data_IF_540595135705
#
_entry.id   IF_540595135705
#
_cell.length_a   1.000
_cell.length_b   1.000
_cell.length_c   1.000
_cell.angle_alpha   90.00
_cell.angle_beta   90.00
_cell.angle_gamma   90.00
#
_symmetry.space_group_name_H-M   'P 1'
#
loop_
_entity.id
_entity.type
_entity.pdbx_description
1 polymer ?
#
# COMPACT_ATOMS: atom_id res chain seq x y z
N UNK A 1 -36.27 -2.29 18.85
CA UNK A 1 -37.66 -1.90 18.83
C UNK A 1 -38.70 -3.12 19.55
N UNK A 2 -38.46 -4.35 19.23
CA UNK A 2 -38.79 -5.66 19.35
C UNK A 2 -39.45 -6.09 20.63
N UNK A 3 -37.74 -5.33 21.46
CA UNK A 3 -37.96 -5.74 22.98
C UNK A 3 -38.91 -4.53 23.41
N UNK A 4 -38.72 -3.04 23.19
CA UNK A 4 -39.42 -2.34 23.43
C UNK A 4 -41.36 -2.71 23.32
N UNK A 5 -41.64 -3.64 22.19
CA UNK A 5 -43.02 -3.88 21.89
C UNK A 5 -43.45 -4.89 22.56
N UNK A 6 -42.60 -5.79 22.79
CA UNK A 6 -42.96 -7.06 23.81
C UNK A 6 -43.14 -6.39 25.06
N UNK A 7 -42.75 -5.81 25.69
CA UNK A 7 -42.53 -4.98 26.95
C UNK A 7 -43.98 -4.07 27.08
N UNK A 8 -43.84 -3.41 26.20
CA UNK A 8 -45.33 -2.83 26.18
C UNK A 8 -46.77 -3.38 26.24
N UNK A 9 -46.64 -4.31 25.57
CA UNK A 9 -47.35 -5.16 25.64
C UNK A 9 -47.99 -5.86 27.28
N UNK A 10 -46.96 -6.59 27.43
CA UNK A 10 -46.51 -6.94 28.44
C UNK A 10 -47.17 -6.26 30.21
N UNK A 11 -46.84 -4.87 29.79
CA UNK A 11 -47.46 -3.98 31.04
C UNK A 11 -48.65 -3.43 31.17
N UNK A 12 -49.36 -3.66 29.73
CA UNK A 12 -50.34 -2.85 29.25
C UNK A 12 -51.46 -4.32 29.61
N UNK A 13 -50.71 -5.76 29.66
CA UNK A 13 -51.57 -6.78 30.20
C UNK A 13 -51.55 -6.65 32.04
N UNK A 14 -50.21 -6.07 32.21
CA UNK A 14 -50.19 -6.75 33.89
C UNK A 14 -49.08 -7.25 34.42
N UNK A 15 -48.77 -7.89 33.21
CA UNK A 15 -47.50 -8.95 33.05
C UNK A 15 -46.13 -7.93 33.25
N UNK A 16 -46.06 -7.12 33.51
CA UNK A 16 -44.76 -6.58 33.69
C UNK A 16 -44.81 -4.84 34.33
N UNK A 17 -43.58 -5.06 35.23
CA UNK A 17 -43.76 -3.76 35.84
C UNK A 17 -43.37 -2.13 34.94
N UNK A 18 -44.27 -1.27 35.26
CA UNK A 18 -44.02 -0.09 34.54
C UNK A 18 -42.16 0.27 34.06
N UNK A 19 -41.57 -0.03 35.39
CA UNK A 19 -40.09 0.33 35.43
C UNK A 19 -39.36 -0.47 34.03
N UNK A 20 -39.74 -1.51 34.01
CA UNK A 20 -39.06 -2.47 32.98
C UNK A 20 -39.58 -1.71 31.53
N UNK A 21 -40.67 -0.98 30.99
CA UNK A 21 -40.56 0.01 30.02
C UNK A 21 -40.04 1.32 29.56
N UNK A 22 -39.94 2.26 30.97
CA UNK A 22 -38.95 2.84 30.93
C UNK A 22 -37.84 2.49 30.32
N UNK A 23 -37.35 1.20 31.20
CA UNK A 23 -36.14 0.92 30.63
C UNK A 23 -35.71 0.45 29.12
N UNK A 24 -36.86 -0.08 28.87
CA UNK A 24 -36.70 -0.57 27.35
C UNK A 24 -36.84 0.60 26.64
N UNK A 25 -37.18 1.86 26.56
CA UNK A 25 -37.95 3.03 25.86
C UNK A 25 -36.48 3.41 26.29
N UNK A 26 -35.36 3.94 27.15
CA UNK A 26 -34.54 4.18 27.15
C UNK A 26 -33.19 3.45 26.33
N UNK A 27 -33.28 1.93 26.61
CA UNK A 27 -32.46 1.27 26.12
C UNK A 27 -32.66 1.52 23.98
N UNK A 28 -34.15 1.86 23.78
CA UNK A 28 -34.49 2.07 22.51
C UNK A 28 -34.08 3.75 22.00
N UNK A 29 -34.09 4.65 22.58
CA UNK A 29 -33.51 6.30 22.84
C UNK A 29 -32.22 5.59 22.63
N UNK A 30 -31.28 5.32 23.45
CA UNK A 30 -29.65 4.75 23.28
C UNK A 30 -29.52 3.89 21.80
N UNK A 31 -30.60 3.19 21.09
CA UNK A 31 -29.74 2.31 19.83
C UNK A 31 -30.36 3.54 18.50
N UNK A 32 -31.29 4.26 18.75
CA UNK A 32 -31.36 5.18 17.61
C UNK A 32 -30.64 6.33 17.92
N UNK A 33 -30.05 6.63 18.86
CA UNK A 33 -28.78 7.46 18.78
C UNK A 33 -27.34 7.27 18.49
N UNK A 34 -27.26 5.77 18.44
CA UNK A 34 -26.02 5.34 18.25
C UNK A 34 -26.50 5.07 16.56
N UNK A 35 -27.50 5.10 16.09
CA UNK A 35 -27.56 4.59 14.92
C UNK A 35 -27.35 6.17 13.92
N UNK A 36 -28.07 7.21 14.31
CA UNK A 36 -27.90 7.98 14.40
C UNK A 36 -26.56 8.91 13.47
N UNK A 37 -25.89 8.84 15.20
CA UNK A 37 -24.33 8.64 15.00
C UNK A 37 -23.83 8.00 14.06
N UNK A 38 -23.51 6.75 13.38
CA UNK A 38 -23.17 5.76 12.46
C UNK A 38 -23.60 6.15 11.57
N UNK A 39 -24.98 6.79 11.11
CA UNK A 39 -25.14 7.28 9.81
C UNK A 39 -24.48 8.64 9.05
N UNK A 40 -24.41 9.86 10.37
CA UNK A 40 -23.47 10.97 10.01
C UNK A 40 -22.13 10.56 10.03
N UNK A 41 -21.16 9.17 11.02
CA UNK A 41 -20.03 8.93 10.25
C UNK A 41 -19.67 8.14 9.00
N UNK A 42 -20.91 7.51 8.26
CA UNK A 42 -21.04 6.88 7.05
C UNK A 42 -20.83 7.96 6.37
N UNK A 43 -21.91 9.07 6.23
CA UNK A 43 -21.69 10.58 5.26
C UNK A 43 -20.28 10.90 5.20
N UNK A 44 -19.53 11.11 6.60
CA UNK A 44 -18.36 11.71 6.52
C UNK A 44 -16.99 11.08 5.61
N UNK A 45 -17.15 9.40 6.31
CA UNK A 45 -16.51 8.21 5.61
C UNK A 45 -16.53 8.60 3.63
N UNK A 46 -17.95 8.77 3.11
CA UNK A 46 -18.01 8.74 2.04
C UNK A 46 -17.62 10.41 1.07
N UNK A 47 -17.55 11.43 2.22
CA UNK A 47 -17.31 12.40 1.32
C UNK A 47 -15.43 12.57 1.47
N UNK A 48 -14.57 12.02 2.24
CA UNK A 48 -13.73 11.39 2.62
C UNK A 48 -12.99 10.63 1.14
N UNK A 49 -13.72 9.65 1.18
CA UNK A 49 -13.50 8.78 -0.52
C UNK A 49 -13.31 9.49 -1.26
N UNK A 50 -14.85 10.46 -1.75
CA UNK A 50 -15.06 11.48 -2.78
C UNK A 50 -13.81 12.38 -2.76
N UNK A 51 -13.34 12.58 -1.54
CA UNK A 51 -11.92 13.70 -2.06
C UNK A 51 -10.40 13.32 -2.33
N UNK A 52 -10.78 11.45 -1.70
CA UNK A 52 -9.56 11.09 -1.99
C UNK A 52 -9.30 10.91 -3.35
N UNK A 53 -10.48 10.18 -4.00
CA UNK A 53 -10.60 9.70 -5.16
C UNK A 53 -10.91 11.33 -6.75
N UNK A 54 -10.93 12.16 -6.02
CA UNK A 54 -11.39 13.80 -6.72
C UNK A 54 -12.53 13.30 -7.40
N UNK A 55 -13.55 12.69 -6.70
CA UNK A 55 -15.00 12.96 -7.60
C UNK A 55 -15.96 14.27 -6.55
N UNK A 56 -16.70 15.15 -7.10
CA UNK A 56 -17.33 16.15 -6.74
C UNK A 56 -18.01 15.61 -5.05
N UNK A 57 -18.26 16.18 -4.00
CA UNK A 57 -18.75 16.03 -2.92
C UNK A 57 -19.84 15.96 -3.34
N UNK A 58 -20.73 16.75 -4.07
CA UNK A 58 -22.36 16.81 -4.73
C UNK A 58 -22.68 15.30 -5.29
N UNK A 59 -21.42 14.62 -5.86
CA UNK A 59 -22.06 13.42 -6.52
C UNK A 59 -22.29 12.64 -5.56
N UNK A 60 -23.52 11.30 -5.98
CA UNK A 60 -24.16 10.56 -5.15
C UNK A 60 -23.05 8.81 -5.01
N UNK A 61 -22.79 8.45 -4.34
CA UNK A 61 -22.11 7.24 -4.23
C UNK A 61 -22.50 6.76 -3.15
N UNK A 62 -22.91 5.41 -4.13
CA UNK A 62 -23.48 4.23 -3.63
C UNK A 62 -22.17 2.85 -3.62
N UNK A 63 -21.93 2.70 -2.22
CA UNK A 63 -20.50 1.59 -2.13
C UNK A 63 -21.47 0.25 -1.53
N UNK A 64 -20.96 -0.72 -3.08
CA UNK A 64 -21.53 -1.61 -3.17
C UNK A 64 -20.85 -2.98 -2.54
N UNK A 65 -20.42 -3.18 -1.01
CA UNK A 65 -19.84 -3.75 -0.53
C UNK A 65 -20.64 -5.54 -0.89
N UNK A 66 -19.89 -5.85 -1.86
CA UNK A 66 -20.00 -7.32 -1.78
C UNK A 66 -19.04 -8.14 -0.83
N UNK A 67 -19.56 -8.67 0.42
CA UNK A 67 -18.75 -9.21 1.03
C UNK A 67 -18.65 -10.55 1.20
N UNK A 68 -19.26 -11.12 0.07
CA UNK A 68 -19.17 -12.32 -0.62
C UNK A 68 -17.36 -13.00 -0.42
N UNK A 69 -17.25 -14.56 -0.11
CA UNK A 69 -15.90 -15.06 -0.28
C UNK A 69 -16.27 -16.01 -0.81
N UNK A 70 -15.34 -16.11 -1.81
CA UNK A 70 -14.93 -17.03 -2.77
C UNK A 70 -13.45 -17.66 -2.51
N UNK A 71 -13.58 -18.75 -1.51
CA UNK A 71 -11.72 -19.06 -1.10
C UNK A 71 -11.28 -18.83 -2.59
N UNK A 72 -10.37 -17.80 -2.57
CA UNK A 72 -9.21 -17.57 -3.78
C UNK A 72 -8.03 -18.99 -3.67
N UNK A 73 -7.81 -19.63 -5.00
CA UNK A 73 -6.45 -20.72 -4.65
C UNK A 73 -5.46 -20.04 -4.82
N UNK A 74 -4.50 -19.51 -3.96
CA UNK A 74 -3.22 -19.21 -4.19
C UNK A 74 -1.92 -19.94 -3.92
N UNK A 75 -1.41 -20.05 -5.66
CA UNK A 75 0.10 -20.17 -5.30
C UNK A 75 1.25 -19.60 -5.11
N UNK A 76 1.89 -19.80 -4.08
CA UNK A 76 2.89 -19.09 -3.54
C UNK A 76 4.07 -18.63 -4.69
N UNK A 77 4.31 -20.23 -5.47
CA UNK A 77 5.84 -20.05 -6.35
C UNK A 77 5.31 -18.73 -7.70
N UNK A 78 4.17 -19.10 -8.04
CA UNK A 78 3.65 -18.07 -9.23
C UNK A 78 4.05 -16.68 -8.73
N UNK A 79 2.98 -16.46 -7.05
CA UNK A 79 3.30 -15.04 -6.67
C UNK A 79 4.72 -14.40 -7.01
N UNK A 80 5.68 -15.32 -6.24
CA UNK A 80 7.24 -15.41 -5.96
C UNK A 80 7.95 -14.92 -7.39
N UNK A 81 7.35 -15.96 -8.24
CA UNK A 81 8.25 -15.12 -9.43
C UNK A 81 7.62 -14.38 -10.29
N UNK A 82 6.11 -14.21 -10.35
CA UNK A 82 5.73 -12.76 -11.43
C UNK A 82 6.09 -11.75 -10.33
N UNK A 83 6.40 -11.69 -8.80
CA UNK A 83 6.75 -10.53 -8.56
C UNK A 83 8.42 -9.91 -8.60
N UNK A 84 9.24 -11.17 -8.77
CA UNK A 84 10.41 -11.00 -9.13
C UNK A 84 10.83 -10.74 -11.18
N UNK A 85 9.78 -11.17 -11.46
CA UNK A 85 9.89 -10.83 -12.83
C UNK A 85 9.48 -9.34 -13.08
N UNK A 86 8.27 -8.68 -12.47
CA UNK A 86 7.90 -7.88 -12.97
C UNK A 86 7.79 -6.40 -12.04
N UNK A 87 8.93 -6.52 -11.00
CA UNK A 87 8.74 -5.35 -9.90
C UNK A 87 9.75 -4.75 -10.43
N UNK A 88 9.40 -3.26 -10.69
CA UNK A 88 10.36 -2.24 -11.10
C UNK A 88 11.63 -2.07 -10.04
N UNK A 89 11.45 -2.11 -8.55
CA UNK A 89 12.23 -2.03 -7.77
C UNK A 89 13.69 -2.79 -8.28
N UNK A 90 13.65 -4.19 -8.54
CA UNK A 90 14.45 -4.73 -9.12
C UNK A 90 15.12 -4.20 -10.11
N UNK A 91 14.10 -3.99 -11.07
CA UNK A 91 14.89 -3.80 -12.60
C UNK A 91 16.04 -2.00 -11.93
N UNK A 92 15.27 -0.93 -11.20
CA UNK A 92 16.17 -0.16 -10.82
C UNK A 92 17.04 -0.60 -9.63
N UNK A 93 17.25 -1.18 -8.89
CA UNK A 93 18.64 -1.99 -8.63
C UNK A 93 19.71 -2.30 -9.91
N UNK A 94 19.03 -2.94 -11.09
CA UNK A 94 20.09 -3.77 -12.09
C UNK A 94 20.20 -2.35 -12.70
N UNK A 95 19.71 -1.04 -12.93
CA UNK A 95 20.38 -0.30 -13.19
C UNK A 95 21.30 0.78 -12.75
N UNK A 96 21.38 0.40 -11.20
CA UNK A 96 21.90 1.61 -10.29
C UNK A 96 23.52 0.63 -10.40
N UNK A 97 23.36 -0.80 -10.45
CA UNK A 97 24.45 -1.36 -10.69
C UNK A 97 25.37 -1.18 -12.18
N UNK A 98 24.85 -1.11 -13.67
CA UNK A 98 24.97 -0.54 -14.69
C UNK A 98 25.54 0.49 -14.48
N UNK A 99 25.24 1.40 -13.95
CA UNK A 99 25.70 3.00 -13.51
C UNK A 99 26.81 2.72 -13.02
N UNK A 100 27.16 1.83 -12.15
CA UNK A 100 28.19 1.35 -11.17
C UNK A 100 29.85 1.27 -11.89
N UNK A 101 29.16 0.18 -12.94
CA UNK A 101 30.14 -0.34 -14.07
C UNK A 101 30.28 0.55 -14.33
N UNK A 102 29.60 1.66 -15.24
CA UNK A 102 30.51 2.73 -16.35
C UNK A 102 30.98 3.79 -15.32
N UNK A 103 30.77 3.97 -14.18
CA UNK A 103 31.51 4.69 -13.41
C UNK A 103 33.31 4.32 -13.20
N UNK A 104 32.89 2.33 -13.25
CA UNK A 104 34.23 1.90 -13.11
C UNK A 104 35.01 1.96 -14.21
N UNK A 105 34.27 2.05 -15.54
CA UNK A 105 35.36 2.42 -16.79
C UNK A 105 35.53 3.89 -16.88
N UNK A 106 34.96 4.99 -16.40
CA UNK A 106 35.05 6.32 -16.25
C UNK A 106 36.20 6.27 -14.98
N UNK A 107 36.26 5.60 -14.08
CA UNK A 107 37.73 5.57 -12.95
C UNK A 107 38.79 4.83 -13.91
N UNK A 108 38.84 4.33 -14.57
CA UNK A 108 39.87 2.86 -14.99
C UNK A 108 40.64 4.62 -15.95
N UNK A 109 39.87 5.29 -17.05
CA UNK A 109 40.54 6.23 -17.49
C UNK A 109 40.53 7.56 -17.14
N UNK A 110 40.75 7.61 -15.75
CA UNK A 110 41.06 8.98 -15.09
C UNK A 110 42.38 9.21 -15.24
N UNK A 111 43.58 8.31 -15.32
CA UNK A 111 44.22 8.66 -15.18
C UNK A 111 45.27 8.59 -16.56
N UNK A 112 44.45 8.31 -17.72
CA UNK A 112 45.17 8.17 -18.89
C UNK A 112 45.33 9.17 -19.71
N UNK A 113 46.46 9.21 -20.64
CA UNK A 113 46.80 10.37 -21.65
C UNK A 113 45.52 11.09 -22.03
N UNK A 114 45.55 12.00 -21.78
CA UNK A 114 44.71 13.38 -22.47
C UNK A 114 45.24 14.72 -23.15
N UNK A 115 44.13 14.50 -23.91
CA UNK A 115 44.77 15.99 -24.82
C UNK A 115 43.42 16.82 -24.95
N UNK A 116 43.98 18.01 -24.47
CA UNK A 116 42.86 18.85 -24.72
C UNK A 116 43.47 20.16 -26.14
N UNK A 117 42.60 20.24 -26.80
CA UNK A 117 42.16 21.52 -27.48
C UNK A 117 41.22 22.46 -27.88
N UNK A 118 41.94 23.80 -27.09
CA UNK A 118 41.50 25.20 -27.04
C UNK A 118 41.07 25.91 -28.22
N UNK A 119 40.10 26.02 -28.38
CA UNK A 119 40.42 27.32 -29.54
C UNK A 119 39.28 28.47 -29.05
N UNK A 120 40.27 29.38 -29.14
CA UNK A 120 39.18 30.94 -28.86
C UNK A 120 39.98 32.18 -29.94
N UNK A 121 38.58 33.17 -29.66
CA UNK A 121 38.81 34.15 -30.22
C UNK A 121 38.44 35.42 -29.87
N UNK A 122 39.55 36.33 -29.55
CA UNK A 122 39.52 37.35 -28.52
C UNK A 122 39.50 38.56 -29.75
N UNK A 123 38.71 39.33 -29.49
CA UNK A 123 38.97 41.01 -29.68
C UNK A 123 39.01 41.68 -28.94
N UNK A 124 40.26 42.49 -29.09
CA UNK A 124 41.41 43.36 -27.99
C UNK A 124 40.97 44.74 -28.71
N UNK A 125 40.61 45.64 -27.80
CA UNK A 125 40.74 47.13 -28.22
C UNK A 125 41.46 48.02 -27.42
N UNK A 126 42.22 48.54 -27.78
CA UNK A 126 43.67 49.87 -26.91
C UNK A 126 43.27 50.97 -27.64
N UNK A 127 42.40 51.65 -26.55
CA UNK A 127 42.41 53.30 -26.81
C UNK A 127 42.45 53.97 -25.65
N UNK A 128 42.98 55.35 -25.62
CA UNK A 128 42.80 56.08 -24.55
C UNK A 128 41.28 56.22 -24.01
N UNK A 129 40.68 56.48 -24.96
CA UNK A 129 39.36 56.54 -24.21
C UNK A 129 38.37 55.79 -24.75
N UNK A 130 37.31 55.07 -23.48
CA UNK A 130 36.86 54.10 -23.18
C UNK A 130 35.64 54.00 -24.08
N UNK A 131 34.98 54.94 -25.11
CA UNK A 131 34.26 54.59 -25.98
C UNK A 131 34.72 55.05 -27.06
N UNK A 132 35.45 54.69 -27.46
CA UNK A 132 36.48 54.12 -28.51
C UNK A 132 37.34 53.23 -28.91
N UNK A 133 37.37 52.42 -27.77
CA UNK A 133 37.96 50.96 -27.21
C UNK A 133 37.67 49.44 -28.48
N UNK A 134 36.46 49.93 -29.03
CA UNK A 134 35.66 48.72 -30.14
C UNK A 134 35.78 49.37 -31.48
N UNK A 135 36.34 50.53 -31.56
CA UNK A 135 35.71 51.32 -33.33
C UNK A 135 36.93 50.24 -34.05
N UNK A 136 38.18 49.97 -33.57
CA UNK A 136 38.89 49.19 -34.39
C UNK A 136 40.05 47.90 -33.60
N UNK A 137 39.17 47.04 -33.12
CA UNK A 137 39.18 45.95 -32.46
C UNK A 137 40.42 44.73 -33.27
N UNK A 138 41.41 44.53 -32.49
CA UNK A 138 42.42 43.66 -33.14
C UNK A 138 41.93 42.27 -32.87
N UNK A 139 41.88 41.07 -33.93
CA UNK A 139 41.10 39.58 -33.35
C UNK A 139 42.58 38.90 -33.19
N UNK A 140 42.59 38.54 -32.43
CA UNK A 140 43.49 37.17 -31.46
C UNK A 140 42.99 35.82 -31.23
N UNK A 141 42.91 34.81 -32.36
CA UNK A 141 42.84 34.19 -32.53
C UNK A 141 43.88 32.86 -31.83
N UNK A 142 43.41 32.46 -30.93
CA UNK A 142 44.24 31.48 -30.42
C UNK A 142 44.35 30.11 -30.47
N UNK A 143 45.32 28.62 -31.02
CA UNK A 143 44.77 27.70 -30.92
C UNK A 143 45.86 27.07 -29.29
N UNK A 144 45.78 26.30 -28.84
CA UNK A 144 46.46 25.71 -27.48
C UNK A 144 45.98 24.12 -27.67
N UNK A 145 46.75 23.28 -27.55
CA UNK A 145 46.95 21.76 -27.41
C UNK A 145 47.70 21.73 -26.19
N UNK A 146 47.07 21.17 -25.23
CA UNK A 146 47.56 20.46 -23.69
C UNK A 146 47.30 19.06 -24.15
N UNK A 147 48.60 18.74 -23.66
CA UNK A 147 48.46 17.49 -23.32
C UNK A 147 49.30 16.93 -22.08
N UNK A 148 47.98 16.02 -20.99
CA UNK A 148 48.46 15.80 -19.36
C UNK A 148 48.90 14.10 -19.75
N UNK A 149 50.44 14.00 -18.99
CA UNK A 149 50.52 12.61 -18.94
C UNK A 149 51.22 12.35 -17.92
N UNK A 150 50.16 11.76 -17.05
CA UNK A 150 50.61 11.41 -15.73
C UNK A 150 52.00 10.54 -15.83
N UNK A 151 52.83 10.81 -15.12
CA UNK A 151 54.15 10.01 -15.20
C UNK A 151 53.85 8.94 -13.77
N UNK A 152 53.56 9.41 -12.78
CA UNK A 152 53.56 8.54 -11.57
C UNK A 152 51.95 8.53 -10.19
N UNK A 153 51.40 7.77 -10.06
CA UNK A 153 50.48 8.50 -9.50
C UNK A 153 50.28 7.67 -7.92
N UNK A 154 50.90 7.39 -7.56
CA UNK A 154 51.38 6.82 -6.32
C UNK A 154 50.14 5.44 -5.63
N UNK A 155 49.29 4.99 -6.52
CA UNK A 155 48.76 4.23 -6.29
C UNK A 155 47.11 4.37 -6.85
N UNK A 156 47.14 5.72 -6.87
CA UNK A 156 45.91 6.59 -6.62
C UNK A 156 44.85 5.66 -7.80
N UNK A 157 44.90 5.64 -8.97
CA UNK A 157 44.43 4.89 -9.91
C UNK A 157 43.71 3.36 -9.56
N UNK A 158 44.87 2.60 -8.86
CA UNK A 158 44.63 1.31 -8.66
C UNK A 158 43.81 1.32 -7.44
N UNK A 159 44.01 2.01 -6.31
CA UNK A 159 42.92 2.50 -5.17
C UNK A 159 41.19 2.70 -5.61
N UNK A 160 41.32 3.82 -6.04
CA UNK A 160 40.06 4.13 -7.07
C UNK A 160 39.41 3.22 -7.73
N UNK A 161 39.94 2.24 -8.53
CA UNK A 161 39.35 1.08 -9.11
C UNK A 161 38.96 -0.22 -8.26
N UNK A 162 39.46 0.11 -7.15
CA UNK A 162 39.31 -1.40 -5.80
C UNK A 162 38.24 -0.68 -5.49
N UNK A 163 37.71 0.57 -4.99
CA UNK A 163 37.09 1.20 -4.02
C UNK A 163 35.49 1.05 -5.15
N UNK A 164 35.78 1.68 -6.54
CA UNK A 164 34.38 0.93 -7.13
C UNK A 164 34.45 -0.37 -7.43
N UNK A 165 35.26 -1.22 -7.57
CA UNK A 165 34.46 -2.76 -7.72
C UNK A 165 33.97 -2.94 -6.20
N UNK A 166 34.49 -3.02 -5.26
CA UNK A 166 33.57 -2.75 -3.92
C UNK A 166 32.07 -2.10 -3.63
N UNK A 167 31.77 -0.88 -4.46
CA UNK A 167 30.64 -0.43 -4.95
C UNK A 167 30.06 -1.39 -5.34
N UNK A 168 30.43 -1.69 -7.24
CA UNK A 168 29.56 -2.75 -7.67
C UNK A 168 29.09 -4.12 -6.92
N UNK A 169 30.08 -4.36 -6.00
CA UNK A 169 29.93 -5.77 -5.32
C UNK A 169 28.64 -5.81 -4.35
N UNK A 170 28.90 -4.18 -3.39
CA UNK A 170 27.90 -4.20 -2.75
C UNK A 170 26.56 -3.66 -3.67
N UNK A 171 26.55 -3.32 -4.59
CA UNK A 171 25.15 -3.37 -5.14
C UNK A 171 24.70 -3.95 -6.00
N UNK A 172 25.31 -5.12 -6.27
CA UNK A 172 24.60 -6.49 -6.56
C UNK A 172 23.92 -7.55 -5.07
N UNK A 173 24.81 -7.38 -3.70
CA UNK A 173 24.01 -7.76 -2.99
C UNK A 173 23.18 -6.79 -2.53
N UNK A 174 22.80 -5.79 -2.36
CA UNK A 174 21.35 -5.07 -2.29
C UNK A 174 20.57 -5.70 -3.29
N UNK A 175 20.56 -6.00 -4.85
CA UNK A 175 19.97 -6.32 -5.36
C UNK A 175 19.37 -7.83 -4.47
N UNK A 176 20.51 -9.05 -4.49
CA UNK A 176 19.72 -10.04 -3.98
C UNK A 176 19.30 -9.99 -2.49
N UNK A 177 19.53 -8.92 -1.68
CA UNK A 177 18.52 -8.75 -0.25
C UNK A 177 17.29 -8.21 -1.08
N UNK A 178 17.49 -7.49 -1.96
CA UNK A 178 15.78 -6.97 -2.73
C UNK A 178 14.95 -8.57 -2.57
N UNK A 179 15.75 -9.09 -3.53
CA UNK A 179 15.28 -10.01 -4.09
C UNK A 179 14.44 -11.07 -3.01
N UNK A 180 15.58 -10.94 -1.72
CA UNK A 180 14.56 -11.80 -0.38
C UNK A 180 14.24 -11.38 0.08
N UNK A 181 13.92 -9.95 0.38
CA UNK A 181 12.44 -9.13 0.99
C UNK A 181 11.10 -9.23 -0.11
N UNK A 182 11.43 -9.10 -1.05
CA UNK A 182 10.19 -9.35 -2.23
C UNK A 182 9.57 -11.32 -1.90
N UNK A 183 10.57 -11.60 -1.46
CA UNK A 183 10.33 -13.18 -1.61
C UNK A 183 9.71 -13.29 0.04
N UNK A 184 10.21 -12.87 1.18
CA UNK A 184 9.88 -12.90 2.53
C UNK A 184 8.37 -12.10 2.64
N UNK A 185 8.10 -11.00 2.20
CA UNK A 185 7.19 -10.32 2.06
C UNK A 185 5.90 -11.35 1.31
N UNK A 186 6.16 -11.89 0.79
CA UNK A 186 4.93 -12.65 -0.39
C UNK A 186 4.60 -13.59 0.54
N UNK A 187 5.73 -14.41 1.12
CA UNK A 187 5.78 -15.47 2.27
C UNK A 187 4.63 -15.27 3.53
N UNK A 188 4.87 -13.86 3.80
CA UNK A 188 4.21 -13.52 5.18
C UNK A 188 2.92 -13.19 4.67
N UNK A 189 2.18 -12.48 3.24
CA UNK A 189 1.33 -12.26 2.84
C UNK A 189 -0.06 -13.34 2.89
N UNK A 190 1.04 -14.42 2.05
CA UNK A 190 0.10 -15.54 2.05
C UNK A 190 0.11 -16.45 2.67
N UNK A 191 0.66 -16.66 4.01
CA UNK A 191 0.63 -17.19 5.82
C UNK A 191 -0.71 -16.69 6.42
N UNK A 192 -0.67 -14.89 5.80
CA UNK A 192 -1.76 -14.07 6.55
C UNK A 192 -3.31 -14.65 6.06
N UNK A 193 -3.34 -14.32 4.67
CA UNK A 193 -4.40 -15.23 3.97
C UNK A 193 -4.88 -16.16 4.75
N UNK A 194 -3.85 -17.37 4.59
CA UNK A 194 -4.02 -18.64 5.20
C UNK A 194 -4.92 -18.89 7.07
N UNK A 195 -4.24 -18.10 7.52
CA UNK A 195 -4.76 -17.64 8.99
C UNK A 195 -6.57 -16.97 8.79
N UNK A 196 -6.46 -16.05 7.68
CA UNK A 196 -7.82 -15.69 7.59
C UNK A 196 -9.30 -15.87 7.22
N UNK A 197 -8.42 -17.09 6.41
CA UNK A 197 -9.37 -17.76 6.47
C UNK A 197 -10.44 -19.00 6.97
N UNK A 198 -8.83 -19.24 7.89
CA UNK A 198 -9.34 -19.82 9.11
C UNK A 198 -10.39 -19.33 10.17
N UNK A 199 -9.58 -17.89 10.32
CA UNK A 199 -10.15 -16.96 11.39
C UNK A 199 -12.11 -16.65 10.89
N UNK A 200 -12.18 -17.13 9.24
CA UNK A 200 -13.54 -16.35 8.56
C UNK A 200 -14.53 -17.88 8.73
N UNK A 201 -13.99 -19.02 9.27
CA UNK A 201 -14.54 -19.97 9.32
C UNK A 201 -14.88 -20.10 10.91
N UNK A 202 -14.23 -19.90 11.77
CA UNK A 202 -14.23 -19.60 13.09
C UNK A 202 -15.52 -18.28 13.66
N UNK A 203 -15.46 -17.04 12.70
CA UNK A 203 -16.45 -16.50 13.28
C UNK A 203 -17.66 -16.50 12.46
N UNK A 204 -17.67 -17.32 11.43
CA UNK A 204 -19.11 -18.17 11.13
C UNK A 204 -19.87 -18.78 12.08
N UNK A 205 -18.84 -19.70 12.73
CA UNK A 205 -19.21 -20.73 13.80
C UNK A 205 -19.83 -19.81 15.00
N UNK A 206 -18.62 -18.94 14.88
CA UNK A 206 -19.41 -17.87 16.45
C UNK A 206 -20.69 -17.08 16.09
N UNK A 207 -20.96 -16.34 15.04
CA UNK A 207 -22.31 -15.50 14.27
C UNK A 207 -23.10 -16.80 14.46
N UNK A 208 -23.40 -17.84 13.43
CA UNK A 208 -24.26 -18.90 13.93
C UNK A 208 -24.56 -19.56 15.11
N UNK A 209 -23.80 -19.48 16.04
CA UNK A 209 -23.81 -20.22 17.58
C UNK A 209 -24.51 -19.19 18.01
N UNK A 210 -24.25 -17.70 18.11
CA UNK A 210 -24.28 -16.92 18.61
C UNK A 210 -26.41 -15.94 18.45
N UNK A 211 -26.36 -16.20 17.44
CA UNK A 211 -27.48 -16.25 16.34
C UNK A 211 -28.96 -17.04 17.08
N UNK A 212 -28.47 -18.31 17.14
CA UNK A 212 -29.19 -19.13 17.76
C UNK A 212 -29.28 -19.09 19.64
N UNK A 213 -28.53 -18.48 19.92
CA UNK A 213 -28.66 -18.19 21.61
C UNK A 213 -29.57 -17.20 21.98
N UNK A 214 -29.45 -16.65 20.75
CA UNK A 214 -30.15 -15.27 20.60
C UNK A 214 -31.68 -15.36 19.94
N UNK A 215 -31.90 -16.44 19.36
CA UNK A 215 -33.41 -17.03 19.07
C UNK A 215 -33.60 -17.76 20.33
N UNK A 216 -32.90 -18.58 20.82
CA UNK A 216 -33.79 -19.30 22.23
C UNK A 216 -34.15 -18.10 22.86
N UNK A 217 -33.40 -17.25 23.53
CA UNK A 217 -33.83 -16.03 24.66
C UNK A 217 -34.59 -15.71 24.33
N UNK A 218 -34.83 -14.96 23.01
CA UNK A 218 -35.43 -14.02 22.94
C UNK A 218 -37.14 -15.09 22.87
N UNK A 219 -36.85 -16.10 22.78
CA UNK A 219 -38.42 -16.76 23.12
C UNK A 219 -38.42 -17.33 24.88
N UNK A 220 -37.37 -17.23 25.15
CA UNK A 220 -37.51 -17.12 26.74
C UNK A 220 -38.11 -15.86 27.44
N UNK A 221 -37.77 -14.99 26.98
CA UNK A 221 -38.13 -13.49 27.03
C UNK A 221 -39.19 -13.35 27.26
N UNK A 222 -39.96 -13.71 25.80
CA UNK A 222 -41.33 -13.86 25.39
C UNK A 222 -41.71 -14.42 26.60
N UNK A 223 -42.07 -15.80 27.14
CA UNK A 223 -42.52 -16.59 28.10
C UNK A 223 -42.37 -16.02 29.42
N UNK A 224 -41.68 -14.84 29.84
CA UNK A 224 -40.81 -14.17 31.10
C UNK A 224 -40.18 -14.81 31.84
N UNK A 225 -39.51 -16.24 31.18
CA UNK A 225 -38.24 -16.65 31.83
C UNK A 225 -37.07 -16.14 32.27
N UNK A 226 -36.91 -14.89 31.37
CA UNK A 226 -35.35 -13.83 30.88
C UNK A 226 -35.78 -12.26 31.19
N UNK A 227 -35.24 -11.94 31.89
CA UNK A 227 -35.18 -10.01 32.18
C UNK A 227 -34.45 -9.77 30.96
N UNK A 228 -35.36 -8.35 30.11
CA UNK A 228 -34.56 -7.57 29.39
C UNK A 228 -33.59 -7.20 29.43
N UNK A 229 -32.65 -6.90 30.22
CA UNK A 229 -30.92 -7.26 30.15
C UNK A 229 -30.51 -8.27 30.12
N UNK A 230 -30.58 -9.43 29.89
CA UNK A 230 -29.83 -10.74 29.91
C UNK A 230 -30.35 -10.72 28.25
N UNK A 231 -31.84 -9.97 27.81
CA UNK A 231 -32.04 -10.17 26.39
C UNK A 231 -30.77 -9.22 25.71
N UNK A 232 -30.80 -8.48 26.40
CA UNK A 232 -29.69 -7.39 25.71
C UNK A 232 -28.52 -7.61 25.28
N UNK A 233 -28.33 -8.40 26.44
CA UNK A 233 -26.62 -8.92 26.76
C UNK A 233 -26.65 -9.62 25.46
N UNK A 234 -27.33 -10.77 24.98
CA UNK A 234 -27.69 -11.83 24.00
C UNK A 234 -27.41 -10.95 22.57
N UNK A 235 -28.21 -10.10 22.77
CA UNK A 235 -28.57 -9.01 21.61
C UNK A 235 -27.12 -8.29 21.00
N UNK A 236 -26.21 -7.61 22.49
CA UNK A 236 -25.35 -7.21 22.14
C UNK A 236 -24.04 -8.48 21.54
N UNK A 237 -24.17 -9.48 22.38
CA UNK A 237 -23.23 -10.65 21.93
C UNK A 237 -23.45 -10.96 20.30
N UNK A 238 -24.47 -10.92 19.75
CA UNK A 238 -24.94 -11.45 18.23
C UNK A 238 -24.70 -9.98 17.48
N UNK A 239 -24.75 -9.08 18.30
CA UNK A 239 -24.42 -8.14 17.34
C UNK A 239 -22.83 -7.90 17.41
N UNK A 240 -21.86 -8.22 17.84
CA UNK A 240 -20.25 -8.32 18.29
C UNK A 240 -19.75 -9.55 17.15
N UNK A 241 -20.61 -10.71 17.30
CA UNK A 241 -20.48 -11.59 16.32
C UNK A 241 -20.45 -11.86 14.92
N UNK A 242 -21.47 -10.66 14.54
CA UNK A 242 -21.63 -9.97 13.32
C UNK A 242 -20.99 -9.35 12.97
N UNK A 243 -20.31 -8.31 13.40
CA UNK A 243 -19.31 -7.68 13.29
C UNK A 243 -17.99 -8.27 13.05
N UNK A 244 -17.46 -9.20 14.18
CA UNK A 244 -16.73 -9.65 13.95
C UNK A 244 -16.62 -10.55 12.55
N UNK A 245 -17.23 -11.24 11.96
CA UNK A 245 -17.18 -11.89 10.98
C UNK A 245 -16.96 -10.98 9.55
N UNK A 246 -17.66 -9.69 9.29
CA UNK A 246 -17.83 -8.88 8.22
C UNK A 246 -16.33 -8.33 8.73
N UNK A 247 -15.63 -8.02 10.28
CA UNK A 247 -14.07 -7.47 9.66
C UNK A 247 -13.40 -8.42 9.33
N UNK A 248 -13.63 -9.85 9.54
CA UNK A 248 -12.42 -11.09 9.28
C UNK A 248 -12.76 -10.93 7.56
N UNK A 249 -13.94 -10.97 7.07
CA UNK A 249 -14.18 -10.80 5.56
C UNK A 249 -13.43 -9.73 4.98
N UNK A 250 -13.58 -8.56 5.72
CA UNK A 250 -12.86 -7.27 5.13
C UNK A 250 -11.20 -7.59 5.26
N UNK A 251 -10.69 -7.99 6.22
CA UNK A 251 -9.40 -8.30 5.94
C UNK A 251 -8.95 -9.47 5.25
N UNK A 252 -10.02 -10.41 4.88
CA UNK A 252 -9.12 -11.08 3.85
C UNK A 252 -9.20 -10.62 2.34
N UNK A 253 -10.21 -10.31 2.56
CA UNK A 253 -10.00 -8.96 0.76
C UNK A 253 -8.91 -8.09 0.77
N UNK A 254 -8.69 -7.48 1.80
CA UNK A 254 -7.82 -6.74 1.85
C UNK A 254 -6.02 -7.48 1.70
N UNK A 255 -6.08 -8.61 2.27
CA UNK A 255 -5.28 -9.21 2.46
C UNK A 255 -5.08 -9.65 0.95
N UNK A 256 -6.03 -9.98 0.51
CA UNK A 256 -5.61 -10.70 -0.79
C UNK A 256 -5.12 -9.68 -2.10
N UNK A 257 -5.95 -8.33 -1.93
CA UNK A 257 -6.00 -7.26 -3.07
C UNK A 257 -4.17 -6.76 -2.16
N UNK A 258 -3.90 -6.32 -1.31
CA UNK A 258 -2.04 -6.75 -0.92
C UNK A 258 -1.46 -7.85 -1.56
N UNK A 259 -1.92 -8.75 -1.49
CA UNK A 259 -1.11 -10.35 -2.52
C UNK A 259 -0.94 -9.83 -4.04
N UNK A 260 -2.46 -9.12 -4.05
CA UNK A 260 -2.14 -8.74 -6.08
C UNK A 260 -1.21 -7.69 -6.50
N UNK A 261 -1.41 -6.86 -5.36
CA UNK A 261 -0.29 -5.80 -5.31
C UNK A 261 1.41 -6.10 -5.31
N UNK A 262 1.67 -7.22 -4.14
CA UNK A 262 3.18 -7.03 -4.47
C UNK A 262 3.40 -8.67 -4.74
N UNK A 263 2.40 -9.26 -5.65
CA UNK A 263 2.57 -10.31 -6.67
C UNK A 263 2.82 -9.55 -7.72
N UNK A 264 2.21 -8.60 -8.15
CA UNK A 264 1.83 -8.00 -9.61
C UNK A 264 1.13 -9.17 -10.37
N UNK A 265 -0.04 -10.15 -9.58
CA UNK A 265 -0.56 -11.00 -10.19
C UNK A 265 -2.27 -10.97 -10.00
N UNK A 266 -3.24 -11.53 -10.36
CA UNK A 266 -4.49 -11.18 -10.21
C UNK A 266 -5.07 -12.91 -9.89
N UNK A 267 -5.26 -13.26 -8.55
CA UNK A 267 -5.28 -14.39 -8.47
C UNK A 267 -6.88 -15.00 -9.06
N UNK A 268 -8.04 -14.09 -8.41
CA UNK A 268 -9.12 -14.09 -9.14
C UNK A 268 -9.20 -14.16 -10.23
N UNK A 269 -8.85 -13.13 -10.90
CA UNK A 269 -8.57 -13.63 -12.79
C UNK A 269 -7.75 -14.31 -13.42
N UNK A 270 -7.06 -15.48 -13.04
CA UNK A 270 -5.86 -16.14 -12.76
C UNK A 270 -4.81 -15.00 -14.13
N UNK A 271 -4.52 -14.01 -13.93
CA UNK A 271 -3.69 -13.23 -15.08
C UNK A 271 -2.64 -12.01 -14.67
N UNK A 272 -1.55 -11.78 -15.16
CA UNK A 272 -0.66 -10.86 -14.31
C UNK A 272 -1.63 -8.94 -14.64
N UNK A 273 -0.68 -8.37 -13.80
CA UNK A 273 -1.55 -7.22 -13.64
C UNK A 273 -0.25 -6.12 -14.91
N UNK A 274 0.68 -6.47 -14.96
CA UNK A 274 1.91 -6.03 -15.83
C UNK A 274 1.72 -6.98 -16.98
N UNK A 275 1.71 -6.69 -18.58
CA UNK A 275 2.10 -7.09 -19.56
C UNK A 275 3.54 -7.59 -19.51
N UNK A 276 4.00 -8.74 -19.58
CA UNK A 276 4.72 -9.45 -19.47
C UNK A 276 6.13 -8.90 -20.43
N UNK A 277 5.46 -8.40 -21.90
CA UNK A 277 6.05 -7.92 -22.82
C UNK A 277 6.72 -6.68 -23.26
N UNK A 278 6.47 -6.19 -22.04
CA UNK A 278 7.32 -4.54 -21.61
C UNK A 278 8.62 -5.21 -21.37
N UNK A 279 9.31 -6.14 -20.74
CA UNK A 279 10.35 -6.35 -20.19
C UNK A 279 11.16 -6.99 -21.31
N UNK A 280 10.26 -8.37 -21.73
CA UNK A 280 11.12 -9.03 -23.09
C UNK A 280 11.90 -8.15 -24.37
N UNK A 281 11.88 -7.18 -24.88
CA UNK A 281 12.46 -6.10 -25.89
C UNK A 281 13.57 -5.76 -25.29
N UNK A 282 14.35 -5.80 -24.06
CA UNK A 282 15.33 -5.57 -24.33
C UNK A 282 16.69 -6.19 -23.78
N UNK A 283 17.05 -7.18 -25.07
CA UNK A 283 17.87 -7.78 -24.90
C UNK A 283 19.62 -7.19 -26.09
#
# INVERSE_FOLDING_TARGET
QQSHDIISNKVNAGLAAKEQLYQAELNLMNAKSSLQNREVELENIKDDFKSFIGIQLKDEVITLADISITPTQVDMAIAVQHALEARMELRQKQISIENSQFDLIKTKALNDFKGDLNLSIGLFGENEALANTYDNPTRSPKVSVTFNIPIFDWGEKKSRIRAQEAVIKSSELDLENQKIQIELNIRKVYRNIQNLLTQIDIAKQNEKNAQLTYEINLERYRNGDLTSMDLKLYQNQLSEKKMSLVQAQINYKLELLNLKIQSLYDFEKNQPLVPTDLFSNQK
#
